data_IF_630850109895
#
_entry.id   IF_630850109895
#
_cell.length_a   1.000
_cell.length_b   1.000
_cell.length_c   1.000
_cell.angle_alpha   90.00
_cell.angle_beta   90.00
_cell.angle_gamma   90.00
#
_symmetry.space_group_name_H-M   'P 1'
#
loop_
_entity.id
_entity.type
_entity.pdbx_description
1 polymer ?
#
# COMPACT_ATOMS: atom_id res chain seq x y z
N UNK A 1 66.91 8.58 -10.81
CA UNK A 1 66.15 8.55 -9.30
C UNK A 1 65.25 7.18 -9.72
N UNK A 2 65.04 6.20 -8.75
CA UNK A 2 63.63 5.31 -9.49
C UNK A 2 62.99 5.49 -8.49
N UNK A 3 61.87 6.00 -8.89
CA UNK A 3 60.74 5.79 -8.43
C UNK A 3 59.60 4.77 -8.74
N UNK A 4 59.36 4.05 -7.47
CA UNK A 4 58.65 3.06 -7.27
C UNK A 4 57.31 3.23 -7.47
N UNK A 5 56.34 3.24 -8.49
CA UNK A 5 55.01 2.67 -8.24
C UNK A 5 54.39 1.35 -7.62
N UNK A 6 54.58 1.00 -6.76
CA UNK A 6 54.01 0.46 -5.54
C UNK A 6 52.73 1.04 -4.97
N UNK A 7 51.53 1.38 -5.37
CA UNK A 7 50.13 1.88 -4.72
C UNK A 7 49.14 0.93 -5.47
N UNK A 8 48.92 -0.55 -5.15
CA UNK A 8 48.07 -1.12 -5.03
C UNK A 8 47.31 -1.23 -3.90
N UNK A 9 46.02 -0.74 -4.87
CA UNK A 9 44.14 -1.00 -3.87
C UNK A 9 44.60 -1.05 -2.99
N UNK A 10 44.48 -0.78 -2.04
CA UNK A 10 43.65 -0.92 -0.18
C UNK A 10 42.26 -0.80 -0.88
N UNK A 11 41.90 -2.47 -1.06
CA UNK A 11 40.52 -2.22 -1.17
C UNK A 11 40.08 -2.66 0.55
N UNK A 12 39.17 -1.60 0.59
CA UNK A 12 38.50 -1.47 2.26
C UNK A 12 37.06 -2.39 1.98
N UNK A 13 37.44 -3.56 2.42
CA UNK A 13 36.79 -4.80 2.33
C UNK A 13 35.75 -4.31 3.40
N UNK A 14 34.74 -3.33 3.42
CA UNK A 14 33.81 -3.24 4.18
C UNK A 14 32.74 -4.55 4.73
N UNK A 15 33.24 -5.60 5.50
CA UNK A 15 32.23 -6.34 5.89
C UNK A 15 31.32 -5.90 6.57
N UNK A 16 29.87 -5.53 6.05
CA UNK A 16 29.13 -5.49 6.25
C UNK A 16 28.43 -6.74 7.28
N UNK A 17 28.59 -6.58 8.64
CA UNK A 17 27.99 -6.97 9.42
C UNK A 17 26.71 -7.02 9.23
N UNK A 18 26.20 -8.42 8.80
CA UNK A 18 24.95 -8.77 8.77
C UNK A 18 24.24 -9.33 10.18
N UNK A 19 24.05 -7.62 10.64
CA UNK A 19 23.15 -7.37 12.01
C UNK A 19 22.63 -8.60 11.62
N UNK A 20 21.97 -9.46 12.87
CA UNK A 20 20.64 -10.91 12.68
C UNK A 20 19.62 -9.59 12.69
N UNK A 21 19.18 -8.90 12.28
CA UNK A 21 17.97 -8.72 12.72
C UNK A 21 17.17 -9.57 12.66
N UNK A 22 16.47 -9.88 13.69
CA UNK A 22 15.42 -10.85 13.62
C UNK A 22 13.81 -10.42 13.02
N UNK A 23 13.70 -10.51 11.47
CA UNK A 23 12.89 -9.85 11.05
C UNK A 23 11.60 -9.96 11.52
N UNK A 24 11.42 -8.49 12.21
CA UNK A 24 10.27 -7.32 12.31
C UNK A 24 8.84 -7.89 10.77
N UNK A 25 8.94 -8.63 10.10
CA UNK A 25 8.57 -8.78 8.65
C UNK A 25 7.02 -8.10 8.98
N UNK A 26 6.63 -8.29 10.30
CA UNK A 26 4.64 -8.02 10.67
C UNK A 26 4.32 -6.51 10.45
N UNK A 27 5.19 -5.54 11.91
CA UNK A 27 5.07 -4.42 12.11
C UNK A 27 4.91 -3.69 10.70
N UNK A 28 6.43 -3.66 9.62
CA UNK A 28 6.63 -2.48 8.47
C UNK A 28 5.12 -3.04 7.60
N UNK A 29 4.57 -4.23 7.48
CA UNK A 29 3.97 -4.93 6.44
C UNK A 29 2.27 -4.37 7.02
N UNK A 30 2.66 -4.43 8.05
CA UNK A 30 0.47 -3.85 8.96
C UNK A 30 0.84 -2.08 8.56
N UNK A 31 1.66 -1.63 8.55
CA UNK A 31 2.12 -0.12 8.70
C UNK A 31 1.69 -0.01 6.98
N UNK A 32 2.52 -0.98 5.90
CA UNK A 32 2.57 -0.33 4.63
C UNK A 32 1.13 -0.62 4.18
N UNK A 33 0.07 -1.61 4.65
CA UNK A 33 -1.23 -2.01 4.64
C UNK A 33 -1.75 -0.79 5.18
N UNK A 34 -2.10 -0.59 6.29
CA UNK A 34 -2.68 0.55 6.63
C UNK A 34 -2.98 2.23 6.17
N UNK A 35 -1.22 2.03 5.30
CA UNK A 35 -0.49 3.52 4.36
C UNK A 35 -1.78 3.11 2.95
N UNK A 36 -1.51 2.12 2.73
CA UNK A 36 -2.01 1.59 0.91
C UNK A 36 -3.56 1.50 1.37
N UNK A 37 -4.63 1.22 2.51
CA UNK A 37 -5.84 1.30 2.35
C UNK A 37 -6.04 2.73 3.04
N UNK A 38 -5.69 3.46 3.43
CA UNK A 38 -6.10 5.00 3.38
C UNK A 38 -5.88 5.81 2.16
N UNK A 39 -4.58 5.24 1.89
CA UNK A 39 -4.50 6.32 0.18
C UNK A 39 -5.96 6.09 -0.45
N UNK A 40 -5.81 4.44 -0.37
CA UNK A 40 -6.92 4.08 -1.97
C UNK A 40 -8.31 4.45 -0.67
N UNK A 41 -8.75 4.27 0.18
CA UNK A 41 -10.07 5.57 0.57
C UNK A 41 -10.24 6.76 0.00
N UNK A 42 -8.88 7.82 -0.05
CA UNK A 42 -8.94 9.31 0.35
C UNK A 42 -8.92 9.26 -1.97
N UNK A 43 -8.14 7.98 -2.25
CA UNK A 43 -8.72 8.53 -3.47
C UNK A 43 -10.17 7.82 -4.00
N UNK A 44 -10.35 6.78 -3.99
CA UNK A 44 -11.40 6.77 -4.60
C UNK A 44 -12.66 7.55 -3.74
N UNK A 45 -12.82 8.64 -2.70
CA UNK A 45 -13.60 9.27 -2.23
C UNK A 45 -13.28 10.66 -3.24
N UNK A 46 -11.75 10.74 -3.84
CA UNK A 46 -11.79 12.00 -5.09
C UNK A 46 -11.93 11.57 -6.22
N UNK A 47 -12.22 10.29 -6.38
CA UNK A 47 -13.22 9.96 -8.02
C UNK A 47 -14.16 10.27 -7.97
N UNK A 48 -14.90 9.35 -6.70
CA UNK A 48 -16.21 9.45 -6.73
C UNK A 48 -16.83 10.85 -6.56
N UNK A 49 -16.28 11.63 -5.94
CA UNK A 49 -16.73 13.25 -5.91
C UNK A 49 -16.70 14.00 -7.39
N UNK A 50 -15.38 14.03 -7.50
CA UNK A 50 -15.17 14.37 -9.37
C UNK A 50 -15.79 13.69 -10.15
N UNK A 51 -16.13 12.45 -10.16
CA UNK A 51 -16.54 12.21 -11.26
C UNK A 51 -17.96 11.32 -11.86
N UNK A 52 -18.49 10.98 -10.19
CA UNK A 52 -19.78 10.25 -10.53
C UNK A 52 -20.68 11.00 -10.97
N UNK A 53 -21.50 12.17 -10.86
CA UNK A 53 -22.32 12.77 -11.24
C UNK A 53 -22.07 13.14 -12.93
N UNK A 54 -20.60 13.37 -13.42
CA UNK A 54 -19.92 13.40 -14.49
C UNK A 54 -20.28 12.52 -15.44
N UNK A 55 -19.93 11.39 -15.14
CA UNK A 55 -20.48 10.18 -15.38
C UNK A 55 -21.46 10.21 -15.75
N UNK A 56 -22.58 9.96 -14.55
CA UNK A 56 -23.83 10.01 -14.65
C UNK A 56 -24.66 11.00 -16.11
N UNK A 57 -24.00 11.90 -16.45
CA UNK A 57 -24.21 13.11 -16.97
C UNK A 57 -23.68 12.87 -18.68
N UNK A 58 -22.09 12.59 -18.62
CA UNK A 58 -22.03 12.02 -19.96
C UNK A 58 -21.15 10.78 -19.45
N UNK A 59 -21.20 9.63 -20.28
CA UNK A 59 -20.74 8.20 -20.40
C UNK A 59 -19.11 8.38 -20.74
N UNK A 60 -19.01 9.67 -21.30
CA UNK A 60 -17.83 9.69 -21.93
C UNK A 60 -16.07 10.09 -20.91
N UNK A 61 -17.00 10.89 -19.87
CA UNK A 61 -16.42 11.35 -18.88
C UNK A 61 -15.50 9.64 -18.00
N UNK A 62 -15.77 8.79 -18.59
CA UNK A 62 -15.46 7.56 -18.24
C UNK A 62 -14.41 6.99 -18.25
N UNK A 63 -13.63 7.62 -19.76
CA UNK A 63 -12.41 7.37 -20.33
C UNK A 63 -11.41 8.44 -19.76
N UNK A 64 -11.99 9.71 -19.12
CA UNK A 64 -10.87 10.61 -18.30
C UNK A 64 -10.64 10.18 -17.11
N UNK A 65 -11.70 9.86 -16.14
CA UNK A 65 -11.24 9.22 -14.92
C UNK A 65 -10.30 7.70 -15.17
N UNK A 66 -10.69 7.23 -15.84
CA UNK A 66 -9.70 5.92 -15.99
C UNK A 66 -8.22 6.15 -16.42
N UNK A 67 -8.17 7.41 -17.43
CA UNK A 67 -6.76 8.02 -17.69
C UNK A 67 -6.13 8.57 -16.84
N UNK A 68 -6.76 9.31 -15.87
CA UNK A 68 -6.20 9.93 -14.55
C UNK A 68 -6.09 9.46 -13.52
N UNK A 69 -7.02 7.97 -13.10
CA UNK A 69 -6.85 7.50 -12.07
C UNK A 69 -6.32 5.95 -12.29
N UNK A 70 -6.15 5.24 -13.24
CA UNK A 70 -6.35 3.86 -14.06
C UNK A 70 -5.31 3.00 -13.19
N UNK A 71 -4.23 3.66 -13.12
CA UNK A 71 -3.11 3.28 -12.50
C UNK A 71 -2.99 3.09 -10.70
N UNK A 72 -4.16 3.54 -10.13
CA UNK A 72 -4.79 3.33 -8.69
C UNK A 72 -4.52 1.82 -9.36
N UNK A 73 -5.76 0.91 -9.91
CA UNK A 73 -6.03 -0.23 -9.72
C UNK A 73 -4.98 -1.13 -9.70
N UNK A 74 -3.66 -1.03 -10.61
CA UNK A 74 -2.59 -1.85 -9.70
C UNK A 74 -2.14 -2.08 -8.51
N UNK A 75 -2.18 -1.03 -7.81
CA UNK A 75 -1.74 -0.05 -6.71
C UNK A 75 -2.72 -1.30 -5.68
N UNK A 76 -4.26 -1.33 -5.73
CA UNK A 76 -4.83 -1.84 -5.02
C UNK A 76 -4.99 -3.31 -5.33
N UNK A 77 -4.78 -3.47 -6.13
CA UNK A 77 -4.17 -5.26 -5.92
C UNK A 77 -2.71 -5.62 -5.26
N UNK A 78 -1.76 -4.62 -5.22
CA UNK A 78 -0.54 -4.72 -4.80
C UNK A 78 -1.08 -4.77 -2.97
N UNK A 79 -2.22 -3.68 -2.98
CA UNK A 79 -2.85 -3.95 -1.48
C UNK A 79 -2.99 -5.52 -1.22
N UNK A 80 -3.93 -5.90 -1.86
CA UNK A 80 -4.41 -6.88 -1.26
C UNK A 80 -3.34 -8.00 -1.28
N UNK A 81 -2.09 -7.97 -2.02
CA UNK A 81 -1.36 -9.35 -1.86
C UNK A 81 -0.22 -8.89 -0.64
N UNK A 82 -0.36 -8.04 -0.24
CA UNK A 82 -0.01 -6.98 1.21
C UNK A 82 -0.45 -7.94 2.59
N UNK A 83 -2.17 -7.60 2.04
CA UNK A 83 -3.17 -8.03 3.09
C UNK A 83 -2.89 -9.61 2.83
N UNK A 84 -2.60 -10.25 2.18
CA UNK A 84 -2.67 -12.20 1.92
C UNK A 84 -1.20 -12.37 2.42
N UNK A 85 -0.47 -11.38 2.78
CA UNK A 85 1.20 -11.87 3.37
C UNK A 85 1.13 -11.73 4.68
N UNK A 86 0.41 -10.95 5.05
CA UNK A 86 -0.20 -11.11 6.62
C UNK A 86 -0.08 -12.02 7.96
N UNK A 87 0.91 -12.57 8.63
CA UNK A 87 0.03 -13.86 9.59
C UNK A 87 -0.41 -12.64 10.83
N UNK A 88 -1.65 -12.68 10.76
CA UNK A 88 -2.32 -11.90 11.74
C UNK A 88 -3.86 -13.00 12.10
N UNK A 89 -4.58 -12.77 12.99
CA UNK A 89 -5.55 -13.37 13.41
C UNK A 89 -7.14 -12.86 12.63
N UNK A 90 -6.41 -11.51 12.30
CA UNK A 90 -7.34 -9.99 11.05
C UNK A 90 -6.99 -10.37 9.75
N UNK A 91 -6.55 -11.33 9.16
CA UNK A 91 -5.87 -11.41 7.97
C UNK A 91 -6.96 -11.46 7.05
N UNK A 92 -8.17 -12.29 6.98
CA UNK A 92 -9.42 -12.30 6.15
C UNK A 92 -10.12 -10.39 5.85
N UNK A 93 -10.57 -10.45 7.47
CA UNK A 93 -10.48 -8.76 7.26
C UNK A 93 -9.93 -7.90 6.62
N UNK A 94 -8.10 -8.06 6.64
CA UNK A 94 -7.34 -6.96 5.60
C UNK A 94 -7.78 -7.47 4.47
N UNK A 95 -8.10 -8.95 4.05
CA UNK A 95 -8.17 -9.30 2.44
C UNK A 95 -9.33 -8.32 2.01
N UNK A 96 -10.17 -8.77 2.80
CA UNK A 96 -11.70 -8.19 2.67
C UNK A 96 -11.43 -6.70 2.06
N UNK A 97 -11.22 -5.45 3.40
CA UNK A 97 -10.28 -4.13 2.84
C UNK A 97 -9.79 -4.30 1.79
N UNK A 98 -8.99 -4.92 1.23
CA UNK A 98 -8.23 -4.85 0.25
C UNK A 98 -9.19 -4.45 -1.01
N UNK A 99 -10.01 -5.89 -0.70
CA UNK A 99 -11.40 -5.97 -2.22
C UNK A 99 -12.02 -5.31 -1.96
N UNK A 100 -12.36 -4.06 -1.45
CA UNK A 100 -13.19 -3.22 -0.89
C UNK A 100 -12.49 -1.84 -1.56
N UNK A 101 -11.49 -1.37 -1.00
CA UNK A 101 -10.33 -0.58 -1.89
C UNK A 101 -9.86 -0.48 -3.03
N UNK A 102 -10.43 -2.16 -3.84
CA UNK A 102 -10.41 -2.05 -5.48
C UNK A 102 -11.63 -1.93 -5.72
N UNK A 103 -12.76 -2.00 -5.22
CA UNK A 103 -14.13 -1.72 -5.24
C UNK A 103 -14.28 -0.26 -5.66
N UNK A 104 -14.02 0.91 -4.28
CA UNK A 104 -14.04 2.39 -4.46
C UNK A 104 -13.16 3.03 -4.92
N UNK A 105 -11.70 2.50 -5.86
CA UNK A 105 -11.53 3.72 -6.52
C UNK A 105 -11.41 3.09 -8.51
N UNK A 106 -12.63 2.31 -8.33
CA UNK A 106 -13.25 2.58 -9.88
C UNK A 106 -13.75 3.15 -10.47
N UNK A 107 -13.57 4.18 -11.22
CA UNK A 107 -14.30 5.12 -12.08
C UNK A 107 -15.96 4.84 -12.35
N UNK A 108 -16.24 3.28 -11.86
CA UNK A 108 -17.72 3.05 -11.78
C UNK A 108 -17.90 2.04 -11.05
N UNK A 109 -19.22 2.84 -9.84
CA UNK A 109 -19.67 1.82 -8.90
C UNK A 109 -20.23 2.59 -8.18
N UNK A 110 -19.90 1.83 -6.73
CA UNK A 110 -21.04 2.68 -5.60
C UNK A 110 -19.96 3.12 -4.40
N UNK A 111 -20.12 4.37 -3.92
CA UNK A 111 -19.24 4.98 -2.80
C UNK A 111 -19.30 4.49 -2.04
N UNK A 112 -20.15 3.48 -1.14
CA UNK A 112 -20.13 2.88 0.03
C UNK A 112 -19.37 1.60 0.06
N UNK A 113 -18.42 1.44 -1.18
CA UNK A 113 -17.38 0.52 -0.77
C UNK A 113 -16.13 1.23 0.09
N UNK A 114 -16.22 2.67 -0.11
CA UNK A 114 -14.97 3.14 0.32
C UNK A 114 -15.43 2.84 2.01
N UNK A 115 -16.58 3.11 2.55
CA UNK A 115 -17.29 3.10 3.63
C UNK A 115 -16.52 1.94 4.61
N UNK A 116 -16.00 0.96 3.72
CA UNK A 116 -16.28 -0.49 4.54
C UNK A 116 -14.50 -0.20 4.90
N UNK A 117 -13.78 0.55 4.59
CA UNK A 117 -12.17 0.60 4.43
C UNK A 117 -11.73 0.85 5.92
N UNK A 118 -12.45 2.45 6.49
CA UNK A 118 -12.14 3.17 8.05
C UNK A 118 -12.02 1.78 8.98
N UNK A 119 -13.31 0.81 9.01
CA UNK A 119 -13.33 0.42 10.36
C UNK A 119 -12.24 -1.00 10.28
N UNK A 120 -11.32 -1.49 8.69
CA UNK A 120 -10.30 -2.45 9.00
C UNK A 120 -8.85 -1.47 9.17
N UNK A 121 -8.90 -0.04 8.94
CA UNK A 121 -7.95 0.65 9.31
C UNK A 121 -7.37 1.12 10.91
N UNK A 122 -8.79 0.62 11.88
CA UNK A 122 -8.95 0.75 13.14
C UNK A 122 -8.09 -0.59 13.72
N UNK A 123 -8.27 -1.36 13.00
CA UNK A 123 -8.05 -2.78 13.71
C UNK A 123 -6.91 -2.93 13.15
N UNK A 124 -6.17 -2.72 11.99
CA UNK A 124 -5.08 -2.61 11.82
C UNK A 124 -4.12 -1.88 12.65
N UNK A 125 -4.52 -0.45 13.10
CA UNK A 125 -4.01 0.27 14.00
C UNK A 125 -3.84 -0.18 15.41
N UNK A 126 -5.10 -0.91 15.57
CA UNK A 126 -4.70 -1.54 17.30
C UNK A 126 -3.96 -2.59 17.11
N UNK A 127 -3.85 -3.17 16.24
CA UNK A 127 -2.75 -4.18 16.38
C UNK A 127 -1.26 -4.30 15.93
N UNK A 128 -1.20 -3.27 15.26
CA UNK A 128 0.00 -2.81 15.45
C UNK A 128 0.41 -2.23 16.56
N UNK A 129 -0.33 -1.53 17.51
CA UNK A 129 -0.28 -0.87 18.85
C UNK A 129 -0.13 -1.91 19.81
N UNK A 130 -0.78 -2.76 19.76
CA UNK A 130 -0.27 -4.01 20.71
C UNK A 130 0.74 -4.77 20.17
N UNK A 131 1.48 -5.14 19.55
CA UNK A 131 2.70 -5.26 18.39
C UNK A 131 3.87 -4.99 18.91
N UNK A 132 3.85 -2.79 18.84
CA UNK A 132 5.06 -2.31 19.77
C UNK A 132 4.96 -2.48 21.22
N UNK A 133 4.04 -3.11 21.65
CA UNK A 133 3.84 -2.54 23.23
C UNK A 133 4.32 -3.93 24.34
N UNK A 134 4.62 -5.03 23.57
CA UNK A 134 5.22 -6.32 23.46
C UNK A 134 6.60 -6.29 23.68
#
# INVERSE_FOLDING_TARGET
>A
MRLSLFLVSMIFSVTAIAGGNVYRHSDDTLQKLYSELHYLNQVGHEIHNSYDEKVANDPQQLRFCEGEYGYVGTRARATIGIANRIESPNKEEYIAAGWKAYQCIKCSGDISHCDAIPPALETIKAEYNALQSQ
#
